data_IF_684029754473
#
_entry.id   IF_684029754473
#
_cell.length_a   1.000
_cell.length_b   1.000
_cell.length_c   1.000
_cell.angle_alpha   90.00
_cell.angle_beta   90.00
_cell.angle_gamma   90.00
#
_symmetry.space_group_name_H-M   'P 1'
#
loop_
_entity.id
_entity.type
_entity.pdbx_description
1 polymer ?
#
# COMPACT_ATOMS: atom_id res chain seq x y z
N UNK A 1 -29.59 -9.45 -68.78
CA UNK A 1 -28.85 -8.82 -68.26
C UNK A 1 -29.08 -9.18 -66.56
N UNK A 2 -28.21 -10.74 -66.13
CA UNK A 2 -28.06 -11.20 -65.04
C UNK A 2 -27.56 -10.26 -63.78
N UNK A 3 -28.31 -10.72 -63.11
CA UNK A 3 -28.52 -9.94 -61.24
C UNK A 3 -27.11 -10.09 -60.65
N UNK A 4 -26.80 -9.33 -60.57
CA UNK A 4 -25.33 -9.70 -59.31
C UNK A 4 -25.51 -9.18 -58.11
N UNK A 5 -26.35 -10.16 -56.69
CA UNK A 5 -27.05 -10.28 -56.02
C UNK A 5 -25.89 -10.09 -55.23
N UNK A 6 -25.37 -9.20 -54.34
CA UNK A 6 -24.06 -8.71 -53.88
C UNK A 6 -24.41 -9.82 -51.90
N UNK A 7 -24.17 -10.43 -51.58
CA UNK A 7 -24.86 -11.05 -50.36
C UNK A 7 -24.31 -9.92 -49.13
N UNK A 8 -25.87 -9.72 -48.76
CA UNK A 8 -26.01 -8.91 -47.90
C UNK A 8 -25.20 -9.47 -46.79
N UNK A 9 -24.89 -8.71 -45.62
CA UNK A 9 -24.17 -9.76 -44.28
C UNK A 9 -25.35 -9.18 -43.45
N UNK A 10 -26.17 -10.78 -43.24
CA UNK A 10 -26.95 -11.10 -42.65
C UNK A 10 -26.42 -10.34 -41.15
N UNK A 11 -27.02 -10.08 -39.83
CA UNK A 11 -26.50 -9.31 -38.48
C UNK A 11 -26.30 -10.90 -38.04
N UNK A 12 -24.92 -10.73 -37.81
CA UNK A 12 -24.75 -11.89 -36.97
C UNK A 12 -25.40 -12.03 -35.60
N UNK A 13 -25.69 -13.30 -35.33
CA UNK A 13 -26.55 -13.31 -33.65
C UNK A 13 -25.47 -12.43 -33.24
N UNK A 14 -26.16 -11.85 -31.98
CA UNK A 14 -25.77 -10.94 -30.82
C UNK A 14 -24.81 -11.74 -29.75
N UNK A 15 -25.25 -13.34 -29.73
CA UNK A 15 -24.46 -14.13 -29.16
C UNK A 15 -23.15 -14.88 -29.70
N UNK A 16 -22.73 -14.53 -31.12
CA UNK A 16 -21.54 -14.73 -31.39
C UNK A 16 -20.62 -13.65 -31.18
N UNK A 17 -19.20 -14.49 -30.77
CA UNK A 17 -17.93 -13.84 -30.38
C UNK A 17 -17.27 -13.77 -31.64
N UNK A 18 -16.58 -13.24 -32.37
CA UNK A 18 -15.97 -12.76 -33.35
C UNK A 18 -14.50 -12.76 -32.72
N UNK A 19 -13.60 -13.64 -33.42
CA UNK A 19 -12.35 -13.77 -32.92
C UNK A 19 -11.32 -13.44 -33.95
N UNK A 20 -10.16 -12.44 -33.98
CA UNK A 20 -9.34 -12.03 -34.71
C UNK A 20 -7.90 -12.51 -34.48
N UNK A 21 -6.87 -12.97 -35.08
CA UNK A 21 -5.73 -13.27 -35.42
C UNK A 21 -4.70 -12.38 -35.83
N UNK A 22 -4.33 -11.13 -35.33
CA UNK A 22 -3.56 -10.15 -35.58
C UNK A 22 -1.98 -10.10 -35.55
N UNK A 23 -1.25 -9.87 -35.81
CA UNK A 23 0.20 -9.41 -36.10
C UNK A 23 0.41 -7.87 -35.93
N UNK A 24 1.52 -7.60 -34.70
CA UNK A 24 1.46 -6.50 -34.36
C UNK A 24 2.70 -6.02 -35.30
N UNK A 25 2.91 -5.06 -36.08
CA UNK A 25 4.16 -4.53 -37.02
C UNK A 25 4.15 -3.30 -35.96
N UNK A 26 5.48 -2.69 -35.94
CA UNK A 26 6.07 -1.70 -34.73
C UNK A 26 6.52 -0.66 -35.94
N UNK A 27 5.86 0.71 -36.34
CA UNK A 27 6.48 1.97 -37.32
C UNK A 27 7.68 2.60 -36.40
N UNK A 28 8.38 3.00 -37.08
CA UNK A 28 9.27 4.32 -36.41
C UNK A 28 8.25 5.60 -36.28
N UNK A 29 7.92 6.19 -35.05
CA UNK A 29 7.09 7.39 -34.65
C UNK A 29 8.00 8.70 -34.39
N UNK A 30 9.47 8.57 -33.95
CA UNK A 30 9.83 10.05 -33.35
C UNK A 30 9.99 9.77 -31.90
N UNK A 31 9.12 8.85 -31.24
CA UNK A 31 9.09 8.68 -30.03
C UNK A 31 9.49 7.69 -29.42
N UNK A 32 9.49 7.79 -27.85
CA UNK A 32 10.47 6.12 -27.41
C UNK A 32 9.26 5.16 -27.61
N UNK A 33 7.78 5.12 -27.93
CA UNK A 33 6.60 4.55 -27.97
C UNK A 33 6.61 4.58 -29.85
N UNK A 34 6.63 3.34 -30.03
CA UNK A 34 6.66 3.04 -31.54
C UNK A 34 4.93 2.69 -31.69
N UNK A 35 4.82 3.64 -33.56
CA UNK A 35 3.68 3.23 -34.32
C UNK A 35 2.82 2.27 -34.22
N UNK A 36 1.92 1.91 -33.66
CA UNK A 36 1.37 0.38 -33.57
C UNK A 36 0.81 0.27 -34.83
N UNK A 37 0.45 -0.93 -35.73
CA UNK A 37 -0.09 -1.23 -36.81
C UNK A 37 -0.57 -2.97 -37.08
N UNK A 38 -1.96 -2.79 -37.30
CA UNK A 38 -2.34 -4.35 -37.36
C UNK A 38 -2.30 -5.26 -38.51
N UNK A 39 -1.70 -6.11 -39.03
CA UNK A 39 -2.09 -7.13 -40.14
C UNK A 39 -2.54 -8.35 -39.63
N UNK A 40 -3.63 -8.85 -40.71
CA UNK A 40 -4.16 -9.97 -40.24
C UNK A 40 -3.38 -11.12 -40.36
N UNK A 41 -3.06 -12.36 -39.90
CA UNK A 41 -2.35 -13.03 -40.15
C UNK A 41 -2.63 -14.38 -40.15
N UNK A 42 -4.34 -14.97 -39.00
CA UNK A 42 -4.64 -16.17 -39.26
C UNK A 42 -6.28 -16.07 -39.46
N UNK A 43 -6.79 -17.02 -39.51
CA UNK A 43 -8.12 -17.55 -39.85
C UNK A 43 -9.31 -16.64 -38.89
N UNK A 44 -10.14 -15.94 -39.93
CA UNK A 44 -11.22 -15.11 -38.58
C UNK A 44 -12.47 -16.43 -38.50
N UNK A 45 -12.60 -16.45 -37.00
CA UNK A 45 -13.30 -17.62 -36.54
C UNK A 45 -14.42 -16.25 -35.58
N UNK A 46 -15.35 -16.83 -36.20
CA UNK A 46 -17.09 -16.49 -35.50
C UNK A 46 -17.15 -17.52 -34.94
N UNK A 47 -17.39 -17.63 -33.39
CA UNK A 47 -17.62 -18.51 -32.57
C UNK A 47 -18.48 -18.07 -31.57
N UNK A 48 -19.44 -19.21 -31.51
CA UNK A 48 -21.23 -19.10 -30.75
C UNK A 48 -20.78 -20.10 -29.52
N UNK A 49 -21.14 -19.68 -28.20
CA UNK A 49 -21.66 -20.51 -27.10
C UNK A 49 -22.38 -21.66 -27.38
N UNK A 50 -22.12 -22.77 -27.26
CA UNK A 50 -23.45 -23.35 -27.17
C UNK A 50 -23.71 -24.26 -25.84
N UNK A 51 -22.96 -24.98 -25.29
CA UNK A 51 -23.33 -25.91 -24.33
C UNK A 51 -21.51 -25.16 -22.98
N UNK A 52 -22.24 -25.05 -22.17
CA UNK A 52 -21.23 -24.64 -20.39
C UNK A 52 -21.17 -25.78 -19.87
N UNK A 53 -19.45 -25.79 -19.53
CA UNK A 53 -20.13 -27.35 -17.85
C UNK A 53 -18.89 -26.96 -17.23
N UNK A 54 -19.82 -25.70 -16.28
CA UNK A 54 -18.78 -25.11 -15.20
C UNK A 54 -18.07 -26.11 -14.33
N UNK A 55 -16.74 -25.96 -13.56
CA UNK A 55 -16.63 -26.89 -12.73
C UNK A 55 -17.24 -26.42 -11.16
N UNK A 56 -17.11 -27.44 -10.48
CA UNK A 56 -17.27 -26.99 -8.90
C UNK A 56 -16.50 -25.78 -8.21
N UNK A 57 -17.24 -25.25 -7.65
CA UNK A 57 -15.89 -24.20 -6.47
C UNK A 57 -14.99 -24.84 -5.65
N UNK A 58 -14.98 -26.58 -5.41
CA UNK A 58 -13.71 -26.99 -4.61
C UNK A 58 -13.05 -27.28 -5.94
N UNK A 59 -13.31 -27.53 -7.05
CA UNK A 59 -12.16 -27.53 -8.28
C UNK A 59 -11.58 -26.41 -8.89
N UNK A 60 -12.23 -25.42 -8.40
CA UNK A 60 -12.10 -24.07 -9.38
C UNK A 60 -11.00 -23.80 -8.21
N UNK A 61 -11.39 -23.88 -6.67
CA UNK A 61 -9.47 -23.38 -5.56
C UNK A 61 -9.29 -23.99 -5.34
N UNK A 62 -8.96 -25.44 -5.53
CA UNK A 62 -7.57 -26.16 -6.15
C UNK A 62 -6.83 -25.93 -6.86
N UNK A 63 -7.53 -25.61 -8.35
CA UNK A 63 -6.63 -25.43 -9.65
C UNK A 63 -5.76 -23.85 -9.29
N UNK A 64 -6.71 -22.90 -8.54
CA UNK A 64 -6.23 -21.70 -8.47
C UNK A 64 -5.39 -21.61 -7.36
N UNK A 65 -4.82 -22.49 -6.98
CA UNK A 65 -3.71 -22.37 -5.52
C UNK A 65 -2.17 -22.05 -5.66
N UNK A 66 -1.95 -20.68 -5.35
CA UNK A 66 -0.81 -20.71 -6.13
C UNK A 66 0.36 -21.15 -4.86
N UNK A 67 1.70 -22.04 -5.19
CA UNK A 67 2.59 -22.38 -4.46
C UNK A 67 2.91 -21.33 -3.25
N UNK A 68 2.91 -22.25 -2.32
CA UNK A 68 3.95 -21.26 -1.19
C UNK A 68 5.03 -20.48 -1.13
N UNK A 69 6.03 -20.91 -2.06
CA UNK A 69 7.40 -20.27 -2.60
C UNK A 69 7.31 -19.10 -3.22
N UNK A 70 6.37 -19.20 -4.55
CA UNK A 70 5.98 -17.99 -5.31
C UNK A 70 5.61 -16.80 -4.55
N UNK A 71 4.42 -16.95 -3.44
CA UNK A 71 3.89 -16.14 -2.97
C UNK A 71 3.89 -16.79 -1.25
N UNK A 72 4.83 -15.99 -0.88
CA UNK A 72 5.65 -15.76 0.86
C UNK A 72 5.03 -14.91 1.47
N UNK A 73 3.91 -15.66 2.42
CA UNK A 73 2.97 -14.97 3.70
C UNK A 73 4.22 -13.52 4.16
N UNK A 74 3.34 -12.46 3.95
CA UNK A 74 4.21 -11.34 4.55
C UNK A 74 4.19 -11.47 6.01
N UNK A 75 5.23 -11.41 7.20
CA UNK A 75 5.13 -11.57 8.21
C UNK A 75 5.44 -10.34 9.10
N UNK A 76 4.33 -9.79 9.92
CA UNK A 76 4.07 -8.23 10.41
C UNK A 76 5.65 -7.95 11.18
N UNK A 77 6.10 -6.73 10.97
CA UNK A 77 7.03 -6.58 11.46
C UNK A 77 8.47 -6.99 10.94
N UNK A 78 8.19 -7.74 10.07
CA UNK A 78 9.68 -8.20 9.53
C UNK A 78 10.12 -8.16 7.93
N UNK A 79 10.80 -7.12 7.71
CA UNK A 79 11.56 -6.79 6.46
C UNK A 79 12.52 -7.49 6.06
N UNK A 80 12.64 -7.78 4.86
CA UNK A 80 14.29 -8.12 3.99
C UNK A 80 14.72 -6.88 3.38
N UNK A 81 15.88 -6.80 3.83
CA UNK A 81 16.60 -5.79 2.78
C UNK A 81 17.49 -6.42 1.63
N UNK A 82 17.39 -5.76 0.80
CA UNK A 82 18.15 -6.12 -0.20
C UNK A 82 19.23 -6.46 -0.36
N UNK A 83 20.02 -7.00 0.67
CA UNK A 83 21.46 -7.72 1.03
C UNK A 83 21.15 -9.00 1.58
N UNK A 84 19.48 -9.17 1.81
CA UNK A 84 18.82 -10.41 2.17
C UNK A 84 19.08 -10.54 3.75
N UNK A 85 19.72 -9.60 4.54
CA UNK A 85 19.38 -9.56 6.21
C UNK A 85 17.84 -9.48 6.47
N UNK A 86 17.12 -10.11 7.59
CA UNK A 86 16.10 -9.86 8.10
C UNK A 86 16.25 -8.82 9.33
N UNK A 87 14.96 -8.05 8.97
CA UNK A 87 15.00 -6.73 9.80
C UNK A 87 14.07 -6.69 10.35
N UNK A 88 13.88 -6.87 11.68
CA UNK A 88 12.45 -6.69 12.54
C UNK A 88 12.47 -5.53 13.13
N UNK A 89 11.15 -4.63 13.15
CA UNK A 89 10.67 -3.52 13.55
C UNK A 89 10.02 -3.67 15.11
N UNK A 90 10.49 -2.80 16.05
CA UNK A 90 9.75 -2.75 17.49
C UNK A 90 9.25 -1.17 17.67
N UNK A 91 8.16 -1.56 17.65
CA UNK A 91 7.05 -0.08 17.92
C UNK A 91 7.04 0.39 19.55
N UNK A 92 7.72 0.88 19.87
CA UNK A 92 8.03 1.58 21.60
C UNK A 92 6.75 2.23 21.65
N UNK A 93 5.82 1.83 22.64
CA UNK A 93 4.74 2.79 23.33
C UNK A 93 5.28 4.26 24.10
N UNK A 94 4.83 4.93 23.84
CA UNK A 94 4.81 6.15 24.61
C UNK A 94 4.63 6.30 26.18
N UNK A 95 5.81 5.93 26.85
CA UNK A 95 6.39 5.97 28.32
C UNK A 95 5.54 7.09 29.47
N UNK A 96 4.59 7.39 29.83
CA UNK A 96 4.20 8.57 31.01
C UNK A 96 4.86 7.74 32.03
N UNK A 97 5.77 8.97 32.29
CA UNK A 97 6.52 8.94 33.75
C UNK A 97 5.47 9.91 35.07
N UNK A 98 4.61 10.41 34.44
CA UNK A 98 3.96 10.84 35.26
C UNK A 98 3.31 10.47 36.84
N UNK A 99 2.53 9.22 36.40
CA UNK A 99 2.21 8.70 37.69
C UNK A 99 3.38 7.80 38.18
N UNK A 100 4.69 7.82 37.85
CA UNK A 100 5.25 7.56 38.91
C UNK A 100 5.93 7.91 40.02
N UNK A 101 5.32 7.83 40.88
CA UNK A 101 5.88 7.80 42.32
C UNK A 101 7.18 7.49 42.71
N UNK A 102 8.21 7.92 42.76
CA UNK A 102 9.58 7.99 43.46
C UNK A 102 9.31 7.50 44.89
N UNK A 103 9.98 6.67 45.74
CA UNK A 103 9.55 5.88 46.88
C UNK A 103 10.11 7.33 47.59
N UNK A 104 9.60 7.99 48.98
CA UNK A 104 9.67 8.74 49.60
C UNK A 104 11.17 8.57 50.73
N UNK A 105 11.96 8.72 50.05
CA UNK A 105 12.97 8.00 51.54
C UNK A 105 13.01 9.65 52.37
N UNK A 106 13.47 9.14 53.58
CA UNK A 106 13.34 10.94 54.81
C UNK A 106 14.31 11.57 54.38
N UNK A 107 15.65 11.53 53.88
CA UNK A 107 16.28 12.38 53.10
C UNK A 107 15.92 13.88 51.80
N UNK A 108 14.93 13.34 51.09
CA UNK A 108 14.17 14.26 50.42
C UNK A 108 12.94 14.66 50.98
N UNK A 109 12.92 14.44 51.90
CA UNK A 109 11.46 14.92 52.81
C UNK A 109 12.33 16.26 53.19
N UNK A 110 11.80 17.45 52.79
CA UNK A 110 11.92 19.28 53.41
C UNK A 110 11.68 18.98 54.97
N UNK A 111 12.19 18.89 55.64
CA UNK A 111 12.45 19.92 57.34
C UNK A 111 12.18 20.87 57.29
N UNK A 112 11.05 20.74 58.14
CA UNK A 112 10.86 22.27 58.54
C UNK A 112 11.79 23.00 59.34
N UNK A 113 12.34 24.18 59.33
CA UNK A 113 13.47 24.64 59.41
C UNK A 113 13.11 24.93 60.93
N UNK A 114 14.04 24.40 61.94
CA UNK A 114 13.96 24.46 63.02
C UNK A 114 14.11 26.26 63.33
N UNK A 115 13.20 26.86 64.20
CA UNK A 115 13.18 28.36 64.70
C UNK A 115 14.36 28.11 66.05
N UNK A 116 15.45 28.45 65.29
CA UNK A 116 16.85 28.96 66.11
C UNK A 116 16.69 29.95 65.25
N UNK A 117 16.51 31.40 66.09
CA UNK A 117 17.96 32.55 65.96
C UNK A 117 18.52 32.29 65.13
N UNK A 118 18.31 33.76 63.73
CA UNK A 118 19.15 34.79 63.27
C UNK A 118 20.50 33.84 63.28
N UNK A 119 20.78 34.44 61.45
CA UNK A 119 21.50 35.39 60.98
C UNK A 119 21.65 35.46 59.87
N UNK A 120 21.73 36.57 59.28
CA UNK A 120 21.41 36.94 58.07
C UNK A 120 22.42 36.54 56.88
N UNK A 121 22.26 36.15 55.55
CA UNK A 121 22.98 36.14 54.36
C UNK A 121 21.40 36.54 53.34
N UNK A 122 21.68 37.15 52.47
CA UNK A 122 21.06 37.92 51.87
C UNK A 122 20.22 36.84 50.61
N UNK A 123 19.74 37.73 49.91
CA UNK A 123 19.07 37.40 48.62
C UNK A 123 19.55 37.21 47.27
N UNK A 124 19.96 35.67 46.71
CA UNK A 124 20.29 35.31 45.65
C UNK A 124 19.01 35.43 44.27
N UNK A 125 18.41 36.31 43.86
CA UNK A 125 17.11 36.49 42.87
C UNK A 125 18.15 36.10 41.84
N UNK A 126 17.56 35.01 40.79
CA UNK A 126 17.18 34.52 39.41
C UNK A 126 15.72 34.39 39.10
N UNK A 127 15.62 36.11 38.48
CA UNK A 127 14.54 36.46 37.73
C UNK A 127 14.07 35.41 36.39
N UNK A 128 13.25 34.44 36.22
CA UNK A 128 13.31 34.26 35.25
C UNK A 128 11.94 34.94 34.55
N UNK A 129 11.97 35.76 33.70
CA UNK A 129 11.32 36.40 32.64
C UNK A 129 9.55 36.38 32.58
N UNK A 130 8.59 36.10 32.84
CA UNK A 130 7.55 35.85 32.13
C UNK A 130 7.22 36.94 30.91
N UNK A 131 7.54 37.13 29.54
CA UNK A 131 7.15 37.13 28.29
C UNK A 131 5.69 36.46 27.67
N UNK A 132 4.71 37.33 28.03
CA UNK A 132 3.72 37.48 26.95
C UNK A 132 4.04 37.95 25.59
N UNK A 133 4.24 37.05 24.79
CA UNK A 133 3.83 37.68 23.02
C UNK A 133 2.50 37.40 22.83
N UNK A 134 1.30 38.07 22.68
CA UNK A 134 0.57 38.35 22.08
C UNK A 134 0.54 38.75 20.70
N UNK A 135 0.61 37.71 19.56
CA UNK A 135 0.20 38.40 18.16
C UNK A 135 -0.22 36.80 17.39
N UNK A 136 -1.22 36.90 16.95
CA UNK A 136 -2.14 37.09 15.79
C UNK A 136 -1.18 36.08 14.45
N UNK A 137 -2.23 35.03 14.20
CA UNK A 137 -2.24 34.39 12.99
C UNK A 137 -2.64 32.76 12.73
#
# INVERSE_FOLDING_TARGET
>A
SLLSLSPSPFPLPFSTIPRYFLRVILKKSGCKTPRVELEEMGPRLDLVMRRSHLSSDSLLKQACKKPAAVKPKKVKNVSRDSFGSKLGRVHMKRQDFTQLQTRKMKGLKRTKPHSSTRNKDGPHTTKRAKLDSTASS
#
